data_IF_782747927292
#
_entry.id   IF_782747927292
#
_cell.length_a   1.000
_cell.length_b   1.000
_cell.length_c   1.000
_cell.angle_alpha   90.00
_cell.angle_beta   90.00
_cell.angle_gamma   90.00
#
_symmetry.space_group_name_H-M   'P 1'
#
loop_
_entity.id
_entity.type
_entity.pdbx_description
1 polymer ?
#
# COMPACT_ATOMS: atom_id res chain seq x y z
N UNK A 1 5.18 -6.37 25.07
CA UNK A 1 6.44 -6.28 24.17
C UNK A 1 7.17 -7.19 23.78
N UNK A 2 7.55 -6.80 22.30
CA UNK A 2 8.10 -7.51 21.40
C UNK A 2 9.39 -7.91 21.30
N UNK A 3 10.57 -9.18 21.98
CA UNK A 3 11.68 -9.30 21.93
C UNK A 3 11.44 -10.14 20.73
N UNK A 4 12.89 -9.45 20.37
CA UNK A 4 13.34 -9.84 19.12
C UNK A 4 14.81 -10.51 19.19
N UNK A 5 14.81 -11.84 18.62
CA UNK A 5 16.22 -12.08 18.84
C UNK A 5 16.86 -11.88 17.19
N UNK A 6 18.34 -11.76 17.49
CA UNK A 6 19.06 -10.99 16.74
C UNK A 6 19.42 -11.00 15.45
N UNK A 7 19.33 -12.86 15.95
CA UNK A 7 20.13 -13.63 14.32
C UNK A 7 18.24 -14.13 13.33
N UNK A 8 17.55 -13.34 13.93
CA UNK A 8 16.18 -13.87 12.89
C UNK A 8 15.77 -12.46 12.52
N UNK A 9 16.21 -11.25 12.70
CA UNK A 9 15.12 -10.00 12.08
C UNK A 9 15.49 -10.58 10.76
N UNK A 10 14.21 -10.00 10.02
CA UNK A 10 13.80 -9.98 8.78
C UNK A 10 13.06 -8.22 8.24
N UNK A 11 13.96 -7.70 7.48
CA UNK A 11 13.39 -6.38 6.71
C UNK A 11 12.83 -6.48 5.56
N UNK A 12 12.19 -5.83 5.14
CA UNK A 12 12.01 -5.82 3.67
C UNK A 12 11.40 -4.72 3.63
N UNK A 13 11.76 -3.56 2.87
CA UNK A 13 11.56 -2.42 2.15
C UNK A 13 11.09 -2.04 0.32
N UNK A 14 10.49 -1.27 -0.10
CA UNK A 14 10.30 -1.00 -1.42
C UNK A 14 9.20 0.37 -1.89
N UNK A 15 9.12 0.55 -2.66
CA UNK A 15 8.31 1.62 -3.53
C UNK A 15 7.55 1.19 -5.08
N UNK A 16 6.79 1.56 -4.99
CA UNK A 16 5.28 1.22 -6.08
C UNK A 16 4.75 2.37 -6.36
N UNK A 17 4.40 2.35 -7.53
CA UNK A 17 3.27 2.94 -7.81
C UNK A 17 1.85 2.91 -8.16
N UNK A 18 0.93 2.79 -6.78
CA UNK A 18 -0.32 2.22 -6.54
C UNK A 18 -1.02 2.66 -8.12
N UNK A 19 -1.61 3.67 -8.86
CA UNK A 19 -2.31 4.01 -9.48
C UNK A 19 -1.26 5.48 -10.09
N UNK A 20 -1.82 5.80 -11.37
CA UNK A 20 -1.03 6.68 -11.82
C UNK A 20 -2.06 7.42 -13.33
N UNK A 21 -3.27 7.39 -12.82
CA UNK A 21 -4.58 7.71 -13.51
C UNK A 21 -4.73 9.10 -13.99
N UNK A 22 -3.65 9.62 -13.84
CA UNK A 22 -3.98 11.44 -14.22
C UNK A 22 -3.64 11.59 -15.63
N UNK A 23 -2.54 10.28 -15.97
CA UNK A 23 -1.71 10.43 -17.35
C UNK A 23 -3.02 10.00 -18.47
N UNK A 24 -3.61 9.34 -17.88
CA UNK A 24 -4.27 8.05 -18.69
C UNK A 24 -6.04 8.97 -18.53
N UNK A 25 -6.45 9.92 -17.64
CA UNK A 25 -7.60 10.08 -17.47
C UNK A 25 -8.52 8.96 -16.73
N UNK A 26 -7.96 8.66 -16.34
CA UNK A 26 -8.47 7.00 -15.39
C UNK A 26 -9.26 7.63 -13.84
N UNK A 27 -10.11 6.49 -13.95
CA UNK A 27 -11.43 6.34 -12.74
C UNK A 27 -10.63 6.57 -11.65
N UNK A 28 -9.95 6.57 -10.86
CA UNK A 28 -9.05 7.21 -9.49
C UNK A 28 -8.71 8.77 -9.73
N UNK A 29 -8.48 9.67 -10.80
CA UNK A 29 -8.74 10.88 -11.41
C UNK A 29 -9.92 10.82 -12.00
N UNK A 30 -10.28 11.40 -12.63
CA UNK A 30 -11.66 11.48 -13.12
C UNK A 30 -12.74 11.28 -12.58
N UNK A 31 -12.62 9.85 -11.90
CA UNK A 31 -14.28 9.66 -11.36
C UNK A 31 -14.99 10.40 -9.90
N UNK A 32 -15.71 10.35 -9.62
CA UNK A 32 -16.68 10.90 -8.66
C UNK A 32 -16.69 9.88 -7.79
N UNK A 33 -17.21 10.07 -6.29
CA UNK A 33 -17.37 9.12 -4.99
C UNK A 33 -16.74 8.14 -4.91
N UNK A 34 -17.44 7.19 -4.10
CA UNK A 34 -16.42 6.03 -3.98
C UNK A 34 -15.51 4.92 -4.48
N UNK A 35 -14.26 5.10 -4.88
CA UNK A 35 -13.50 4.27 -5.36
C UNK A 35 -12.42 3.68 -4.97
N UNK A 36 -11.72 2.26 -5.46
CA UNK A 36 -11.12 1.67 -4.86
C UNK A 36 -9.98 1.33 -6.42
N UNK A 37 -8.67 1.04 -5.46
CA UNK A 37 -7.66 0.10 -6.10
C UNK A 37 -6.44 -0.79 -5.55
N UNK A 38 -6.47 -1.87 -6.04
CA UNK A 38 -5.48 -2.83 -5.08
C UNK A 38 -4.73 -3.42 -5.57
N UNK A 39 -3.07 -3.50 -5.08
CA UNK A 39 -1.98 -4.54 -5.88
C UNK A 39 -1.33 -4.92 -4.81
N UNK A 40 -1.23 -6.66 -5.52
CA UNK A 40 -0.36 -6.99 -4.70
C UNK A 40 0.71 -7.25 -4.81
N UNK A 41 1.50 -7.11 -3.61
CA UNK A 41 2.84 -6.70 -3.76
C UNK A 41 3.67 -7.98 -2.98
N UNK A 42 4.66 -8.60 -3.69
CA UNK A 42 5.61 -9.91 -3.80
C UNK A 42 6.60 -9.08 -2.67
N UNK A 43 7.14 -9.53 -1.54
CA UNK A 43 8.41 -9.30 -0.56
C UNK A 43 9.76 -9.67 -1.53
N UNK A 44 10.91 -9.11 -1.19
CA UNK A 44 11.80 -9.83 -2.18
C UNK A 44 12.45 -11.32 -1.69
N UNK A 45 12.14 -11.39 -0.34
CA UNK A 45 12.21 -12.86 0.40
C UNK A 45 10.90 -13.58 0.95
N UNK A 46 10.84 -14.60 1.35
CA UNK A 46 9.86 -15.09 2.57
C UNK A 46 10.04 -14.66 3.45
N UNK A 47 9.22 -14.14 4.47
CA UNK A 47 9.48 -14.27 5.83
C UNK A 47 9.31 -15.48 6.48
N UNK A 48 9.63 -15.53 7.72
CA UNK A 48 9.15 -17.01 9.09
C UNK A 48 7.64 -16.75 9.32
N UNK A 49 7.40 -16.19 9.00
CA UNK A 49 6.10 -15.68 9.62
C UNK A 49 5.40 -14.16 9.24
N UNK A 50 4.12 -14.19 8.91
CA UNK A 50 3.64 -12.85 8.28
C UNK A 50 4.23 -11.87 9.36
N UNK A 51 4.69 -11.23 8.68
CA UNK A 51 5.33 -9.56 9.02
C UNK A 51 3.92 -8.52 8.99
N UNK A 52 4.81 -7.41 10.34
CA UNK A 52 3.56 -6.14 10.35
C UNK A 52 4.21 -5.59 9.13
N UNK A 53 3.32 -4.86 8.27
CA UNK A 53 3.03 -3.77 7.62
C UNK A 53 3.14 -3.04 7.38
N UNK A 54 3.52 -1.61 7.00
CA UNK A 54 3.58 -0.19 7.23
C UNK A 54 3.65 0.25 6.13
N UNK A 55 3.01 1.03 5.82
CA UNK A 55 2.28 1.63 4.24
C UNK A 55 2.72 3.44 5.08
N UNK A 56 3.26 3.79 3.66
CA UNK A 56 3.32 5.72 3.26
C UNK A 56 2.47 6.16 2.16
N UNK A 57 2.61 7.09 1.80
CA UNK A 57 2.28 7.82 0.87
C UNK A 57 4.05 8.77 0.33
N UNK A 58 4.34 8.51 -0.63
CA UNK A 58 5.64 8.99 -0.62
C UNK A 58 5.64 10.28 -2.03
N UNK A 59 3.65 10.01 -2.96
CA UNK A 59 3.48 11.43 -3.63
C UNK A 59 2.47 11.18 -3.55
N UNK A 60 1.04 12.15 -3.67
CA UNK A 60 0.15 12.09 -4.32
C UNK A 60 -0.60 13.57 -5.07
N UNK A 61 -0.96 13.54 -5.59
CA UNK A 61 -1.85 14.32 -6.34
C UNK A 61 -3.08 14.61 -6.32
N UNK A 62 -4.12 15.46 -5.84
CA UNK A 62 -5.31 15.49 -5.22
C UNK A 62 -6.08 17.52 -5.80
N UNK A 63 -6.93 16.93 -6.03
CA UNK A 63 -7.97 17.89 -6.54
C UNK A 63 -8.27 18.99 -5.17
N UNK A 64 -7.76 19.92 -5.28
CA UNK A 64 -7.37 21.08 -3.75
C UNK A 64 -8.97 21.58 -3.52
N UNK A 65 -10.15 21.87 -4.53
CA UNK A 65 -11.20 22.79 -4.18
C UNK A 65 -11.90 21.10 -3.81
N UNK A 66 -11.72 19.87 -3.19
CA UNK A 66 -13.05 19.15 -2.56
C UNK A 66 -11.90 18.31 -1.38
N UNK A 67 -13.02 18.04 -0.20
CA UNK A 67 -12.76 17.58 1.08
C UNK A 67 -12.16 16.42 0.46
N UNK A 68 -10.76 16.12 0.90
CA UNK A 68 -10.44 14.50 0.84
C UNK A 68 -10.54 13.88 2.00
N UNK A 69 -10.86 12.34 1.37
CA UNK A 69 -10.71 11.10 2.52
C UNK A 69 -10.02 10.35 2.05
N UNK A 70 -9.24 9.00 2.71
CA UNK A 70 -8.57 8.38 1.94
C UNK A 70 -8.24 7.19 3.22
N UNK A 71 -8.53 6.32 2.60
CA UNK A 71 -8.03 5.06 3.39
C UNK A 71 -6.64 4.22 2.78
N UNK A 72 -5.78 3.72 3.50
CA UNK A 72 -4.55 3.18 2.78
C UNK A 72 -4.41 2.57 3.46
N UNK A 73 -4.06 0.55 3.40
CA UNK A 73 -3.90 -0.76 4.63
C UNK A 73 -3.61 -1.09 3.71
N UNK A 74 -2.38 -2.67 4.09
CA UNK A 74 -2.23 -3.70 3.96
C UNK A 74 -3.36 -4.85 4.09
N UNK A 75 -3.35 -5.73 3.66
CA UNK A 75 -4.40 -6.74 4.00
C UNK A 75 -3.88 -8.34 3.24
N UNK A 76 -4.41 -9.60 3.50
CA UNK A 76 -4.19 -10.47 3.60
C UNK A 76 -2.50 -10.83 3.20
N UNK A 77 -1.96 -10.08 4.56
CA UNK A 77 -0.61 -10.38 5.31
C UNK A 77 -0.11 -11.50 5.31
N UNK A 78 1.39 -12.24 4.03
CA UNK A 78 1.19 -13.36 4.35
C UNK A 78 3.13 -13.35 4.50
N UNK A 79 3.51 -14.78 4.96
CA UNK A 79 5.29 -14.36 4.70
C UNK A 79 6.26 -13.86 3.45
N UNK A 80 4.59 -14.08 2.23
CA UNK A 80 5.56 -14.08 0.82
C UNK A 80 5.13 -12.83 0.37
N UNK A 81 4.26 -11.97 0.80
CA UNK A 81 3.85 -10.73 0.16
C UNK A 81 2.19 -10.10 1.24
N UNK A 82 1.27 -8.92 0.28
CA UNK A 82 0.45 -8.54 1.05
C UNK A 82 -0.40 -7.63 -0.33
N UNK A 83 -1.36 -7.59 -0.05
CA UNK A 83 -1.84 -6.46 -0.83
C UNK A 83 -2.57 -5.58 -0.16
N UNK A 84 -2.19 -4.97 -1.22
CA UNK A 84 -2.22 -3.22 -0.95
C UNK A 84 -3.28 -2.45 -1.32
N UNK A 85 -4.38 -1.88 -0.23
CA UNK A 85 -5.58 -1.91 -0.87
C UNK A 85 -5.70 0.64 -0.42
N UNK A 86 -6.32 0.78 -1.84
CA UNK A 86 -6.82 2.05 -1.38
C UNK A 86 -7.73 2.51 -1.67
N UNK A 87 -8.60 3.18 -0.82
CA UNK A 87 -9.96 3.59 -0.67
C UNK A 87 -10.13 5.58 -0.90
N UNK A 88 -11.06 5.82 -1.58
CA UNK A 88 -11.32 7.12 -1.50
C UNK A 88 -12.88 7.56 -1.84
#
# INVERSE_FOLDING_TARGET
MKKIASNRIGIDDGRFTLFSDFDTDGPMWSGVGPREVTQDIAFSDSFLAPPSVHLTIALWDVHEGHNMRMDFFAEDITANGFRAVFKT
#
